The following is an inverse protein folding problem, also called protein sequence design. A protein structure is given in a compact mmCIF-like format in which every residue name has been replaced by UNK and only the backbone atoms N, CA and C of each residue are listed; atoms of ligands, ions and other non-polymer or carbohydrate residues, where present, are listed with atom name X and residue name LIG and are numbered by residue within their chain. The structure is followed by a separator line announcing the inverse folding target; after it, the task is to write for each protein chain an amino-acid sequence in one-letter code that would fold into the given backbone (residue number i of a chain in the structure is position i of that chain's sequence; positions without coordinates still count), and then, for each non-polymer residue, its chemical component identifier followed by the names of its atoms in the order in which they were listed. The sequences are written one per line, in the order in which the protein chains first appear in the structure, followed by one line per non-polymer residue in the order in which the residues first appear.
data_IF_943138275548
#
_entry.id   IF_943138275548
#
_cell.length_a   1.000
_cell.length_b   1.000
_cell.length_c   1.000
_cell.angle_alpha   90.00
_cell.angle_beta   90.00
_cell.angle_gamma   90.00
#
_symmetry.space_group_name_H-M   'P 1'
#
loop_
_entity.id
_entity.type
_entity.pdbx_description
1 polymer ?
#
# COMPACT_ATOMS: atom_id res chain seq x y z
N UNK A 1 0.60 25.37 17.12
CA UNK A 1 0.25 25.66 15.84
C UNK A 1 1.74 25.04 15.63
N UNK A 2 1.43 23.63 15.40
CA UNK A 2 3.01 23.00 14.47
C UNK A 2 2.52 22.95 12.85
N UNK A 3 3.33 24.06 12.33
CA UNK A 3 3.72 24.32 10.88
C UNK A 3 4.83 22.97 10.76
N UNK A 4 4.18 21.67 9.95
CA UNK A 4 5.07 20.60 9.75
C UNK A 4 4.98 20.90 7.63
N UNK A 5 5.70 20.99 7.30
CA UNK A 5 5.57 20.76 5.86
C UNK A 5 6.93 19.73 5.82
N UNK A 6 6.71 18.19 6.18
CA UNK A 6 7.45 17.03 5.68
C UNK A 6 6.67 16.32 5.41
N UNK A 7 7.41 15.01 4.27
CA UNK A 7 6.54 13.99 3.63
C UNK A 7 6.32 13.39 5.09
N UNK A 8 5.67 12.59 6.04
CA UNK A 8 5.66 11.35 6.63
C UNK A 8 5.41 10.27 5.77
N UNK A 9 6.47 9.17 5.98
CA UNK A 9 6.64 7.87 5.25
C UNK A 9 5.99 6.59 6.54
N UNK A 10 5.18 6.47 5.78
CA UNK A 10 4.48 5.40 6.09
C UNK A 10 5.17 3.53 6.52
N UNK A 11 5.98 3.93 7.48
CA UNK A 11 6.96 2.60 7.69
C UNK A 11 5.79 1.03 8.42
N UNK A 12 6.58 0.40 7.71
CA UNK A 12 5.54 -1.39 8.23
C UNK A 12 6.11 -1.67 9.84
N UNK A 13 5.56 -1.62 10.59
CA UNK A 13 5.75 -1.60 11.98
C UNK A 13 6.64 -3.86 12.03
N UNK A 14 6.09 -4.46 11.08
CA UNK A 14 7.45 -5.48 11.26
C UNK A 14 8.25 -5.72 10.51
N UNK A 15 8.55 -5.29 9.20
CA UNK A 15 9.64 -5.54 8.91
C UNK A 15 10.60 -4.02 8.73
N UNK A 16 10.21 -3.05 9.29
CA UNK A 16 10.35 -1.74 9.07
C UNK A 16 10.60 -1.13 7.73
N UNK A 17 10.10 -1.47 6.76
CA UNK A 17 10.13 -1.11 5.53
C UNK A 17 9.38 0.28 4.87
N UNK A 18 9.38 0.46 4.10
CA UNK A 18 8.39 2.06 3.89
C UNK A 18 7.87 1.34 3.22
N UNK A 19 6.60 1.46 2.93
CA UNK A 19 5.33 1.26 1.92
C UNK A 19 4.61 1.88 1.38
N UNK A 20 4.85 3.43 1.76
CA UNK A 20 4.19 4.21 1.62
C UNK A 20 4.07 5.76 1.91
N UNK A 21 4.33 6.67 1.48
CA UNK A 21 3.73 8.11 2.51
C UNK A 21 2.37 8.76 2.46
N UNK A 22 2.41 9.98 2.72
CA UNK A 22 1.18 10.92 3.36
C UNK A 22 0.90 11.91 1.75
N UNK A 23 1.70 11.88 0.48
CA UNK A 23 2.08 12.30 -0.31
C UNK A 23 0.98 11.87 -1.26
N UNK A 24 0.74 10.72 -1.05
CA UNK A 24 -0.88 9.96 -1.41
C UNK A 24 -2.47 9.87 -0.66
N UNK A 25 -3.41 10.18 -1.29
CA UNK A 25 -4.23 10.38 -0.67
C UNK A 25 -4.32 8.76 0.17
N UNK A 26 -4.71 8.80 1.21
CA UNK A 26 -5.19 7.86 1.77
C UNK A 26 -6.23 7.98 2.91
N UNK A 27 -7.38 6.70 2.70
CA UNK A 27 -8.40 6.62 3.40
C UNK A 27 -9.11 5.13 4.07
N UNK A 28 -9.50 5.06 5.25
CA UNK A 28 -9.52 3.79 5.88
C UNK A 28 -10.64 3.58 4.67
N UNK A 29 -10.53 2.02 4.57
CA UNK A 29 -11.79 1.08 4.70
C UNK A 29 -12.85 0.96 5.16
N UNK A 30 -13.85 1.36 5.14
CA UNK A 30 -15.55 1.27 6.42
C UNK A 30 -15.83 0.16 6.49
N UNK A 31 -15.71 -0.41 5.25
CA UNK A 31 -15.72 -2.00 5.15
C UNK A 31 -15.28 -3.07 6.00
N UNK A 32 -13.87 -2.63 6.03
CA UNK A 32 -12.45 -3.32 6.80
C UNK A 32 -11.65 -2.81 7.69
N UNK A 33 -12.32 -1.89 8.95
CA UNK A 33 -11.34 -1.44 9.82
C UNK A 33 -9.55 -2.63 9.78
N UNK A 34 -8.61 -1.26 9.73
CA UNK A 34 -7.35 -1.92 9.56
C UNK A 34 -7.05 -2.23 8.44
N UNK A 35 -7.55 -1.72 7.18
CA UNK A 35 -7.21 -1.50 5.91
C UNK A 35 -7.50 -0.35 5.18
N UNK A 36 -6.26 0.36 4.82
CA UNK A 36 -5.83 1.68 4.43
C UNK A 36 -5.92 0.87 2.84
N UNK A 37 -7.13 2.15 2.42
CA UNK A 37 -7.09 2.19 0.51
C UNK A 37 -5.88 4.03 0.26
N UNK A 38 -5.37 3.18 -0.44
CA UNK A 38 -3.86 4.24 -0.95
C UNK A 38 -4.36 4.67 -2.55
N UNK A 39 -4.66 6.06 -2.71
CA UNK A 39 -4.83 6.31 -3.98
C UNK A 39 -3.67 6.28 -4.75
N UNK A 40 -3.36 5.79 -5.59
CA UNK A 40 -1.78 5.95 -6.22
C UNK A 40 -2.05 6.94 -7.77
N UNK A 41 -1.06 6.62 -8.39
CA UNK A 41 -0.81 7.35 -10.13
C UNK A 41 0.31 7.08 -10.70
N UNK A 42 -0.22 7.22 -12.24
CA UNK A 42 0.81 7.32 -13.45
C UNK A 42 1.77 8.00 -13.12
N UNK A 43 3.11 7.69 -13.20
CA UNK A 43 4.27 8.42 -13.48
C UNK A 43 5.40 8.05 -14.65
N UNK A 44 5.99 8.85 -15.30
CA UNK A 44 7.15 8.67 -15.78
C UNK A 44 8.45 7.78 -15.32
N UNK A 45 8.93 7.04 -15.57
CA UNK A 45 9.93 6.49 -14.54
C UNK A 45 10.86 7.98 -14.40
N UNK A 46 11.10 9.00 -14.97
CA UNK A 46 11.69 9.95 -14.80
C UNK A 46 11.01 10.97 -13.93
N UNK A 47 10.36 10.43 -13.38
CA UNK A 47 9.68 11.25 -12.15
C UNK A 47 8.44 12.23 -12.79
N UNK A 48 8.31 12.77 -13.98
CA UNK A 48 7.17 13.13 -14.05
C UNK A 48 5.95 12.54 -14.44
N UNK A 49 5.01 13.74 -13.35
CA UNK A 49 4.02 13.16 -12.96
C UNK A 49 2.98 13.34 -14.66
N UNK A 50 2.61 12.30 -15.27
CA UNK A 50 1.31 11.81 -16.17
C UNK A 50 0.29 12.31 -16.03
N UNK A 51 -0.38 13.46 -16.45
CA UNK A 51 -1.52 13.95 -15.93
C UNK A 51 -2.28 13.43 -17.26
N UNK A 52 -3.44 12.35 -17.02
CA UNK A 52 -4.16 11.78 -17.62
C UNK A 52 -5.84 12.20 -17.64
N UNK A 53 -6.09 13.14 -16.78
CA UNK A 53 -7.12 14.09 -16.92
C UNK A 53 -7.58 14.45 -18.26
N UNK A 54 -7.55 13.82 -19.37
CA UNK A 54 -8.38 14.11 -20.57
C UNK A 54 -8.91 15.58 -20.69
N UNK A 55 -8.70 16.31 -21.50
CA UNK A 55 -9.34 17.60 -21.90
C UNK A 55 -9.44 17.50 -23.32
N UNK A 56 -10.26 16.62 -24.48
CA UNK A 56 -10.67 15.79 -25.50
C UNK A 56 -10.92 17.11 -26.36
N UNK A 57 -10.32 18.36 -26.23
CA UNK A 57 -10.59 19.48 -27.15
C UNK A 57 -9.23 20.55 -27.32
N UNK A 58 -7.47 19.55 -27.48
CA UNK A 58 -6.44 20.14 -28.09
C UNK A 58 -5.92 19.69 -28.79
N UNK A 59 -6.67 19.87 -30.11
CA UNK A 59 -6.31 19.68 -31.42
C UNK A 59 -5.07 20.48 -31.79
N UNK A 60 -3.70 20.30 -32.28
CA UNK A 60 -2.52 20.77 -32.19
C UNK A 60 -1.69 20.40 -31.97
N UNK A 61 -0.73 19.21 -32.06
CA UNK A 61 0.07 18.79 -31.20
C UNK A 61 0.47 17.40 -31.17
N UNK A 62 0.35 16.49 -32.02
CA UNK A 62 0.86 15.17 -31.90
C UNK A 62 2.40 15.31 -31.54
N UNK A 63 2.92 15.59 -30.19
CA UNK A 63 4.09 14.92 -29.35
C UNK A 63 4.13 13.62 -29.84
N UNK A 64 4.67 13.23 -30.63
CA UNK A 64 4.97 11.67 -30.41
C UNK A 64 5.53 11.17 -29.05
N UNK A 65 5.02 10.50 -28.40
CA UNK A 65 5.36 10.36 -26.99
C UNK A 65 6.38 9.34 -27.42
N UNK A 66 7.43 9.58 -27.61
CA UNK A 66 8.82 8.46 -27.44
C UNK A 66 8.34 7.46 -27.13
N UNK A 67 8.78 6.34 -28.15
CA UNK A 67 8.34 4.80 -27.53
C UNK A 67 9.30 4.19 -26.43
N UNK A 68 10.51 5.35 -25.60
CA UNK A 68 11.19 5.14 -24.67
C UNK A 68 10.32 5.74 -22.89
N UNK A 69 9.82 6.07 -22.81
CA UNK A 69 9.04 6.58 -21.86
C UNK A 69 8.21 5.27 -21.15
N UNK A 70 8.71 4.87 -20.09
CA UNK A 70 7.77 4.00 -19.44
C UNK A 70 7.04 4.49 -18.25
N UNK A 71 5.86 3.81 -18.77
CA UNK A 71 5.06 4.69 -17.48
C UNK A 71 5.20 3.67 -16.39
N UNK A 72 5.02 4.04 -15.16
CA UNK A 72 4.98 2.98 -14.49
C UNK A 72 3.61 3.74 -12.97
N UNK A 73 3.71 2.64 -11.67
CA UNK A 73 3.05 3.48 -10.94
C UNK A 73 3.32 3.67 -9.96
N UNK A 74 3.40 4.97 -9.28
CA UNK A 74 4.20 6.00 -8.73
C UNK A 74 4.84 5.47 -7.42
N UNK A 75 3.72 4.70 -6.56
CA UNK A 75 3.91 3.77 -5.49
C UNK A 75 4.40 3.02 -5.30
N UNK A 76 4.19 1.62 -6.51
CA UNK A 76 5.61 0.67 -6.75
C UNK A 76 6.63 1.17 -6.92
N UNK A 77 6.66 2.30 -8.20
CA UNK A 77 8.07 2.55 -8.11
C UNK A 77 9.20 3.10 -7.03
N UNK A 78 8.37 4.17 -6.08
CA UNK A 78 8.84 4.86 -5.21
C UNK A 78 9.27 4.14 -4.57
N UNK A 79 8.56 3.30 -3.85
CA UNK A 79 8.87 2.16 -2.81
C UNK A 79 9.62 0.99 -3.19
N UNK A 80 9.73 0.88 -4.37
CA UNK A 80 10.29 -0.22 -5.03
C UNK A 80 9.58 -1.69 -4.73
N UNK A 81 8.20 -1.73 -4.75
CA UNK A 81 7.77 -3.00 -4.27
C UNK A 81 7.83 -3.99 -5.07
N UNK A 82 7.49 -4.77 -4.81
CA UNK A 82 7.80 -6.40 -5.66
C UNK A 82 6.12 -6.74 -5.58
N UNK A 83 6.10 -7.31 -7.29
CA UNK A 83 4.79 -8.28 -7.60
C UNK A 83 5.58 -9.70 -6.80
N UNK A 84 4.03 -9.99 -5.82
CA UNK A 84 3.80 -11.53 -5.33
C UNK A 84 2.99 -12.33 -5.53
N UNK A 85 3.10 -13.24 -6.31
CA UNK A 85 2.40 -13.99 -6.43
C UNK A 85 1.33 -14.60 -5.58
N UNK A 86 0.07 -14.63 -4.81
CA UNK A 86 -0.46 -14.95 -3.65
C UNK A 86 -1.73 -15.62 -3.72
N UNK A 87 -1.86 -16.99 -4.27
CA UNK A 87 -3.36 -17.74 -3.69
C UNK A 87 -4.08 -17.19 -2.42
N UNK A 88 -5.37 -17.63 -2.52
CA UNK A 88 -6.18 -17.34 -1.33
C UNK A 88 -5.69 -17.59 0.08
N UNK A 89 -5.80 -19.20 -0.47
CA UNK A 89 -5.09 -20.25 0.54
C UNK A 89 -3.66 -19.87 1.60
N UNK A 90 -2.43 -19.18 0.59
CA UNK A 90 -1.38 -18.70 0.81
C UNK A 90 -1.73 -16.86 1.78
N UNK A 91 -2.42 -16.38 1.20
CA UNK A 91 -2.89 -14.96 1.66
C UNK A 91 -3.65 -15.29 3.10
N UNK A 92 -4.21 -16.06 3.13
CA UNK A 92 -4.83 -16.57 4.52
C UNK A 92 -3.87 -16.95 5.64
N UNK A 93 -3.23 -17.76 5.12
CA UNK A 93 -1.90 -17.92 6.50
C UNK A 93 -1.38 -16.89 6.35
N UNK A 94 -0.45 -16.09 5.41
CA UNK A 94 0.02 -14.80 5.55
C UNK A 94 -0.71 -14.29 6.65
N UNK A 95 -1.92 -13.75 6.66
CA UNK A 95 -2.54 -12.48 7.71
C UNK A 95 -2.59 -12.78 8.92
N UNK A 96 -2.68 -14.48 9.03
CA UNK A 96 -2.77 -15.04 10.30
C UNK A 96 -1.48 -15.07 11.07
N UNK A 97 -0.38 -14.82 10.31
CA UNK A 97 1.06 -14.63 10.79
C UNK A 97 1.20 -13.38 11.16
N UNK A 98 0.81 -12.69 10.03
CA UNK A 98 0.95 -10.49 10.28
C UNK A 98 0.58 -10.45 11.44
N UNK A 99 -0.88 -10.74 11.71
CA UNK A 99 -1.74 -10.23 12.99
C UNK A 99 -0.44 -10.80 13.97
N UNK A 100 -0.42 -11.68 14.44
CA UNK A 100 0.55 -12.38 15.74
C UNK A 100 1.65 -11.73 15.15
N UNK A 101 2.09 -11.21 14.10
CA UNK A 101 3.40 -10.49 14.24
C UNK A 101 3.19 -9.02 14.83
N UNK A 102 2.06 -8.47 14.12
CA UNK A 102 1.82 -6.82 14.66
C UNK A 102 1.58 -7.04 15.89
N UNK A 103 0.97 -7.98 16.83
CA UNK A 103 0.34 -8.46 18.05
C UNK A 103 1.45 -8.03 18.74
N UNK A 104 2.74 -8.80 18.59
CA UNK A 104 4.11 -9.08 19.01
C UNK A 104 4.40 -7.45 19.48
N UNK A 105 4.80 -6.97 18.22
CA UNK A 105 5.32 -5.24 18.45
C UNK A 105 4.17 -4.51 18.50
N UNK A 106 3.34 -4.56 18.45
CA UNK A 106 2.61 -3.56 19.67
C UNK A 106 2.95 -3.48 21.24
N UNK A 107 3.19 -5.14 21.47
CA UNK A 107 3.18 -5.26 23.20
C UNK A 107 4.68 -4.95 22.82
N UNK A 108 5.56 -5.23 22.54
CA UNK A 108 6.99 -4.36 22.41
C UNK A 108 7.11 -2.99 22.60
N UNK A 109 6.19 -2.01 21.65
CA UNK A 109 6.13 -0.88 22.07
C UNK A 109 5.55 0.00 23.21
N UNK A 110 4.57 -1.09 24.55
CA UNK A 110 4.46 -0.86 25.10
C UNK A 110 2.54 -0.15 24.66
N UNK A 111 2.19 -0.67 23.60
CA UNK A 111 0.77 -0.33 23.03
C UNK A 111 -0.16 -0.47 24.45
N UNK A 112 -0.89 0.26 25.15
CA UNK A 112 -2.31 -0.21 25.84
C UNK A 112 -3.22 -2.19 25.43
N UNK A 113 -2.92 -2.36 26.56
CA UNK A 113 -3.74 -4.12 26.24
C UNK A 113 -5.34 -4.25 25.14
N UNK A 114 -5.70 -2.77 25.70
CA UNK A 114 -7.14 -2.68 25.62
C UNK A 114 -7.08 -2.19 23.16
N UNK A 115 -6.21 -1.80 23.34
CA UNK A 115 -5.58 -1.14 22.04
C UNK A 115 -5.29 -2.11 21.17
N UNK A 116 -4.53 -3.25 21.82
CA UNK A 116 -4.11 -4.34 21.00
C UNK A 116 -5.38 -5.48 20.91
N UNK A 117 -6.21 -5.35 22.02
CA UNK A 117 -7.62 -6.31 21.42
C UNK A 117 -8.65 -5.69 20.47
N UNK A 118 -8.24 -4.04 20.62
CA UNK A 118 -9.62 -3.63 19.29
C UNK A 118 -8.86 -4.31 18.65
N UNK A 119 -7.44 -3.50 17.98
CA UNK A 119 -6.62 -4.25 16.51
C UNK A 119 -7.03 -5.74 16.23
N UNK A 120 -7.02 -6.32 17.05
CA UNK A 120 -6.76 -8.16 16.95
C UNK A 120 -8.42 -8.32 16.52
N UNK A 121 -9.16 -7.39 17.02
CA UNK A 121 -10.65 -7.98 16.77
C UNK A 121 -11.07 -7.17 15.43
N UNK A 122 -10.28 -6.61 14.52
CA UNK A 122 -10.42 -5.59 13.66
C UNK A 122 -10.35 -7.20 12.34
N UNK A 123 -9.45 -8.45 12.38
CA UNK A 123 -8.39 -9.30 11.76
C UNK A 123 -9.52 -10.31 11.12
N UNK A 124 -10.22 -10.81 11.60
CA UNK A 124 -11.62 -11.44 11.23
C UNK A 124 -12.19 -10.51 9.74
N UNK A 125 -12.64 -9.51 10.12
CA UNK A 125 -13.39 -8.67 9.13
C UNK A 125 -12.26 -8.41 7.91
N UNK A 126 -11.42 -8.13 8.11
CA UNK A 126 -10.61 -7.77 7.37
C UNK A 126 -10.10 -9.15 5.87
N UNK A 127 -9.59 -9.97 6.92
CA UNK A 127 -9.05 -11.31 6.29
C UNK A 127 -10.21 -11.53 5.55
N UNK A 128 -11.44 -11.33 5.88
CA UNK A 128 -12.60 -11.89 4.82
C UNK A 128 -12.91 -10.49 3.74
N UNK A 129 -12.54 -9.29 3.84
CA UNK A 129 -12.54 -8.48 2.80
C UNK A 129 -11.52 -8.89 1.80
N UNK A 130 -10.33 -9.01 2.13
CA UNK A 130 -8.97 -9.58 1.23
C UNK A 130 -9.18 -10.76 1.18
N UNK A 131 -9.88 -11.85 1.18
CA UNK A 131 -9.74 -13.03 0.41
C UNK A 131 -10.85 -12.92 -0.46
N UNK A 132 -11.92 -12.28 -0.36
CA UNK A 132 -13.20 -11.89 -1.90
C UNK A 132 -12.01 -10.83 -2.60
N UNK A 133 -11.22 -10.28 -2.51
CA UNK A 133 -10.44 -9.21 -3.34
C UNK A 133 -9.01 -9.90 -3.86
N UNK A 134 -8.35 -11.30 -3.14
CA UNK A 134 -7.51 -11.70 -3.68
C UNK A 134 -7.47 -11.86 -5.55
N UNK A 135 -8.69 -12.22 -5.39
CA UNK A 135 -8.91 -12.91 -7.30
C UNK A 135 -8.54 -11.87 -8.37
N UNK A 136 -9.06 -10.18 -7.93
CA UNK A 136 -9.08 -9.15 -8.30
C UNK A 136 -8.04 -8.23 -8.30
N UNK A 137 -6.78 -8.62 -7.48
CA UNK A 137 -5.85 -7.69 -7.21
C UNK A 137 -4.54 -8.36 -7.40
N UNK A 138 -3.59 -7.28 -7.86
CA UNK A 138 -2.26 -8.13 -7.49
C UNK A 138 -1.81 -7.34 -6.23
N UNK A 139 -1.05 -8.61 -5.55
CA UNK A 139 0.26 -8.18 -3.92
C UNK A 139 0.98 -7.74 -4.44
N UNK A 140 1.92 -6.67 -3.77
CA UNK A 140 3.15 -6.11 -3.74
C UNK A 140 3.34 -6.11 -2.55
N UNK A 141 4.64 -6.75 -2.39
CA UNK A 141 5.58 -6.75 -1.01
C UNK A 141 6.45 -5.46 -1.06
N UNK A 142 7.63 -5.82 0.10
CA UNK A 142 8.66 -4.84 0.21
C UNK A 142 9.63 -5.14 -0.93
N UNK A 143 10.72 -4.36 -1.18
CA UNK A 143 11.86 -4.47 -1.99
C UNK A 143 12.70 -5.42 -1.86
N UNK A 144 12.72 -6.14 -0.70
CA UNK A 144 13.67 -7.54 -0.48
C UNK A 144 12.61 -8.51 -0.29
N UNK A 145 11.66 -8.81 -0.71
CA UNK A 145 11.16 -9.97 -1.03
C UNK A 145 10.25 -10.76 0.55
N UNK A 146 10.46 -9.57 1.42
CA UNK A 146 10.20 -10.57 2.90
C UNK A 146 8.75 -10.17 3.11
N UNK A 147 8.02 -11.38 3.10
CA UNK A 147 6.71 -11.90 3.03
C UNK A 147 6.23 -12.28 4.49
N UNK A 148 6.70 -11.55 5.39
CA UNK A 148 6.27 -11.01 6.82
C UNK A 148 6.02 -10.09 6.93
N UNK A 149 6.45 -8.83 6.27
CA UNK A 149 6.04 -7.43 6.48
C UNK A 149 4.35 -7.13 5.71
N UNK A 150 4.50 -5.73 6.14
CA UNK A 150 3.18 -5.49 5.25
C UNK A 150 3.00 -5.66 3.70
N UNK A 151 2.13 -6.01 2.86
CA UNK A 151 1.72 -5.90 1.74
C UNK A 151 0.95 -5.16 1.36
N UNK A 152 0.74 -4.80 -0.37
CA UNK A 152 -0.01 -3.71 -0.58
C UNK A 152 -1.11 -4.41 -1.58
#
# INVERSE_FOLDING_TARGET
MRLRGGLEILTCKVSGKEMCSDAFKAEPVEEAPGIIKVQSRNMTEGGEEINTGGNASAEGGGEELDDSVKVVDAIEHTFHLQEYEMSATALKTYLKSYYQAMRKAKKEAGVPQDEIKAFMATAPTACKFLLTKVKDCEVFINEDFDDKGAIC
#
